data_IF_977952216966
#
_entry.id   IF_977952216966
#
_cell.length_a   1.000
_cell.length_b   1.000
_cell.length_c   1.000
_cell.angle_alpha   90.00
_cell.angle_beta   90.00
_cell.angle_gamma   90.00
#
_symmetry.space_group_name_H-M   'P 1'
#
loop_
_entity.id
_entity.type
_entity.pdbx_description
1 polymer ?
#
# COMPACT_ATOMS: atom_id res chain seq x y z
N UNK A 1 69.95 0.20 74.15
CA UNK A 1 70.23 -1.21 72.59
C UNK A 1 68.85 -1.54 72.52
N UNK A 2 68.14 -1.35 72.12
CA UNK A 2 66.96 -2.68 71.73
C UNK A 2 66.62 -3.01 70.85
N UNK A 3 66.72 -4.58 70.26
CA UNK A 3 66.56 -5.09 68.99
C UNK A 3 65.11 -4.92 68.63
N UNK A 4 64.90 -5.12 67.19
CA UNK A 4 63.19 -5.16 67.24
C UNK A 4 63.80 -6.31 66.50
N UNK A 5 62.78 -7.46 67.37
CA UNK A 5 62.26 -8.72 66.71
C UNK A 5 61.82 -9.06 65.27
N UNK A 6 61.68 -9.90 64.55
CA UNK A 6 61.11 -10.45 63.44
C UNK A 6 59.77 -10.22 62.99
N UNK A 7 59.77 -9.38 61.61
CA UNK A 7 58.18 -9.55 61.53
C UNK A 7 57.82 -10.42 60.50
N UNK A 8 57.04 -11.55 61.18
CA UNK A 8 56.29 -12.39 60.64
C UNK A 8 55.22 -12.17 59.67
N UNK A 9 55.64 -11.92 57.89
CA UNK A 9 54.50 -11.82 56.80
C UNK A 9 53.56 -13.12 56.86
N UNK A 10 52.45 -13.17 57.59
CA UNK A 10 51.15 -13.89 56.67
C UNK A 10 51.18 -14.05 55.64
N UNK A 11 51.55 -15.35 55.08
CA UNK A 11 51.19 -15.79 53.42
C UNK A 11 49.71 -15.40 53.30
N UNK A 12 49.17 -14.64 52.47
CA UNK A 12 47.52 -15.06 52.51
C UNK A 12 47.22 -16.21 51.30
N UNK A 13 46.81 -16.95 52.16
CA UNK A 13 46.16 -17.86 51.36
C UNK A 13 45.01 -17.80 49.87
N UNK A 14 45.63 -17.98 49.25
CA UNK A 14 44.70 -17.83 48.08
C UNK A 14 43.78 -19.13 47.90
N UNK A 15 42.53 -19.37 48.60
CA UNK A 15 41.46 -20.28 48.27
C UNK A 15 41.08 -20.35 47.30
N UNK A 16 41.11 -21.37 46.69
CA UNK A 16 41.08 -22.12 45.37
C UNK A 16 39.33 -22.29 45.88
N UNK A 17 38.46 -20.81 44.97
CA UNK A 17 36.91 -21.52 45.06
C UNK A 17 36.66 -22.48 44.04
N UNK A 18 36.81 -23.25 44.60
CA UNK A 18 36.37 -24.86 43.88
C UNK A 18 34.75 -24.43 43.37
N UNK A 19 34.47 -23.89 42.16
CA UNK A 19 32.94 -23.91 41.49
C UNK A 19 31.95 -25.38 42.32
N UNK A 20 30.94 -24.75 43.03
CA UNK A 20 30.16 -25.84 43.46
C UNK A 20 29.24 -26.53 42.35
N UNK A 21 29.23 -27.59 42.53
CA UNK A 21 28.21 -28.21 41.44
C UNK A 21 26.78 -27.27 41.24
N UNK A 22 26.18 -27.36 40.04
CA UNK A 22 24.80 -27.09 40.16
C UNK A 22 23.95 -28.17 40.80
N UNK A 23 22.93 -27.61 41.86
CA UNK A 23 22.18 -28.30 42.31
C UNK A 23 20.97 -28.85 41.46
N UNK A 24 20.33 -29.81 41.02
CA UNK A 24 18.69 -30.45 40.90
C UNK A 24 17.86 -28.55 40.54
N UNK A 25 17.93 -28.21 42.04
CA UNK A 25 16.93 -27.33 42.41
C UNK A 25 17.27 -26.19 41.55
N UNK A 26 19.24 -25.54 41.16
CA UNK A 26 19.23 -24.61 40.86
C UNK A 26 18.94 -24.31 39.11
N UNK A 27 19.55 -25.79 38.69
CA UNK A 27 19.04 -25.92 37.22
C UNK A 27 18.01 -25.91 37.37
N UNK A 28 16.56 -26.39 37.44
CA UNK A 28 15.47 -26.57 37.68
C UNK A 28 15.01 -24.52 37.40
N UNK A 29 15.19 -24.34 38.38
CA UNK A 29 14.84 -22.68 38.82
C UNK A 29 15.62 -22.10 37.26
N UNK A 30 17.02 -22.09 36.83
CA UNK A 30 17.54 -21.54 36.00
C UNK A 30 16.73 -21.79 34.41
N UNK A 31 16.73 -23.02 34.05
CA UNK A 31 15.96 -23.59 33.17
C UNK A 31 14.07 -22.63 33.00
N UNK A 32 13.63 -22.52 34.83
CA UNK A 32 12.46 -21.64 34.30
C UNK A 32 12.45 -20.29 34.49
N UNK A 33 13.67 -19.69 34.84
CA UNK A 33 13.70 -18.43 34.48
C UNK A 33 14.26 -17.68 32.61
N UNK A 34 15.03 -19.08 32.38
CA UNK A 34 15.54 -19.05 31.18
C UNK A 34 13.98 -18.94 30.00
N UNK A 35 13.01 -19.83 30.44
CA UNK A 35 11.63 -19.84 30.05
C UNK A 35 10.57 -19.00 29.53
N UNK A 36 10.82 -17.84 30.79
CA UNK A 36 9.91 -16.79 31.42
C UNK A 36 10.57 -15.50 30.38
N UNK A 37 11.83 -15.60 30.59
CA UNK A 37 12.47 -14.31 29.71
C UNK A 37 12.32 -14.39 28.22
N UNK A 38 12.63 -15.40 27.87
CA UNK A 38 12.29 -16.04 26.35
C UNK A 38 11.06 -15.68 26.15
N UNK A 39 9.93 -16.65 26.76
CA UNK A 39 8.56 -16.21 26.79
C UNK A 39 7.78 -14.69 26.88
N UNK A 40 8.48 -13.92 27.36
CA UNK A 40 8.07 -12.47 28.02
C UNK A 40 8.58 -11.62 26.90
N UNK A 41 10.15 -11.87 26.16
CA UNK A 41 10.64 -11.15 25.13
C UNK A 41 10.05 -11.27 23.71
N UNK A 42 9.93 -12.65 23.61
CA UNK A 42 9.45 -13.12 22.32
C UNK A 42 7.83 -12.61 22.46
N UNK A 43 6.71 -12.77 23.23
CA UNK A 43 5.44 -11.66 23.45
C UNK A 43 5.83 -10.67 23.54
N UNK A 44 6.63 -9.61 23.51
CA UNK A 44 6.85 -8.23 24.12
C UNK A 44 7.26 -7.84 22.06
N UNK A 45 7.91 -8.56 21.46
CA UNK A 45 8.53 -8.21 20.16
C UNK A 45 6.85 -8.69 19.48
N UNK A 46 6.33 -9.40 19.57
CA UNK A 46 5.05 -10.08 18.98
C UNK A 46 3.74 -8.80 18.82
N UNK A 47 3.97 -8.21 19.97
CA UNK A 47 2.95 -7.23 20.08
C UNK A 47 3.88 -5.82 19.68
N UNK A 48 5.08 -5.70 19.66
CA UNK A 48 5.86 -4.45 19.10
C UNK A 48 5.85 -4.85 17.69
N UNK A 49 5.73 -5.31 17.12
CA UNK A 49 5.55 -5.99 15.53
C UNK A 49 4.06 -5.95 14.92
N UNK A 50 3.31 -6.32 16.11
CA UNK A 50 1.99 -6.09 15.23
C UNK A 50 1.55 -4.76 15.32
N UNK A 51 2.00 -4.14 16.32
CA UNK A 51 1.74 -2.70 16.45
C UNK A 51 2.13 -1.74 14.96
N UNK A 52 3.68 -2.13 15.14
CA UNK A 52 3.81 -1.18 14.05
C UNK A 52 3.63 -2.16 12.12
N UNK A 53 3.15 -2.65 12.55
CA UNK A 53 2.55 -3.15 11.14
C UNK A 53 1.19 -3.89 11.14
N UNK A 54 0.20 -3.20 11.78
CA UNK A 54 -1.01 -3.49 11.70
C UNK A 54 -1.71 -4.42 10.61
N UNK A 55 -2.06 -5.29 10.89
CA UNK A 55 -3.31 -6.21 9.81
C UNK A 55 -4.05 -4.99 9.15
N UNK A 56 -3.89 -4.93 7.94
CA UNK A 56 -5.17 -3.86 6.81
C UNK A 56 -6.20 -4.50 6.49
N UNK A 57 -6.94 -4.10 7.10
CA UNK A 57 -8.72 -4.30 7.18
C UNK A 57 -8.96 -3.64 5.95
N UNK A 58 -9.06 -4.15 4.81
CA UNK A 58 -9.22 -3.28 3.63
C UNK A 58 -11.10 -3.87 3.76
N UNK A 59 -11.51 -2.74 3.66
CA UNK A 59 -13.20 -2.93 3.32
C UNK A 59 -13.68 -2.32 2.52
N UNK A 60 -14.32 -3.42 1.17
CA UNK A 60 -14.75 -2.93 -0.05
C UNK A 60 -16.55 -2.39 0.37
N UNK A 61 -16.40 -0.70 -0.17
CA UNK A 61 -17.47 0.12 0.12
C UNK A 61 -17.66 0.44 -1.53
N UNK A 62 -18.67 0.40 -1.88
CA UNK A 62 -19.69 1.19 -2.84
C UNK A 62 -20.30 2.49 -2.50
N UNK A 63 -19.36 3.46 -3.36
CA UNK A 63 -19.67 4.92 -3.26
C UNK A 63 -20.17 5.50 -4.30
N UNK A 64 -21.38 6.20 -4.11
CA UNK A 64 -22.56 6.77 -5.26
C UNK A 64 -21.31 8.12 -5.72
N UNK A 65 -21.33 7.96 -7.05
CA UNK A 65 -20.97 8.50 -8.11
C UNK A 65 -21.27 10.07 -8.75
N UNK A 66 -22.26 8.99 -9.54
CA UNK A 66 -23.73 9.75 -10.08
C UNK A 66 -24.65 9.10 -10.80
N UNK A 67 -25.74 9.77 -11.16
CA UNK A 67 -26.99 8.85 -11.81
C UNK A 67 -26.35 9.58 -13.59
N UNK A 68 -27.05 8.34 -14.08
CA UNK A 68 -26.84 7.63 -15.51
C UNK A 68 -27.01 9.17 -16.43
N UNK A 69 -27.76 9.56 -16.07
CA UNK A 69 -28.43 10.91 -16.90
C UNK A 69 -27.43 11.93 -17.02
N UNK A 70 -26.79 11.88 -15.27
CA UNK A 70 -25.52 12.44 -15.94
C UNK A 70 -24.51 12.76 -16.89
N UNK A 71 -24.44 12.06 -17.04
CA UNK A 71 -23.36 11.63 -18.38
C UNK A 71 -23.87 11.53 -19.54
N UNK A 72 -23.70 12.54 -20.55
CA UNK A 72 -23.98 12.32 -21.85
C UNK A 72 -23.81 11.03 -22.63
N UNK A 73 -24.52 10.62 -23.60
CA UNK A 73 -24.48 9.95 -24.57
C UNK A 73 -23.13 10.30 -25.37
N UNK A 74 -22.01 9.23 -25.49
CA UNK A 74 -20.52 9.10 -25.99
C UNK A 74 -19.90 10.49 -25.16
N UNK A 75 -20.05 10.93 -23.91
CA UNK A 75 -19.34 11.78 -22.91
C UNK A 75 -18.80 11.06 -22.07
N UNK A 76 -18.18 11.99 -20.76
CA UNK A 76 -17.68 11.37 -19.62
C UNK A 76 -17.97 12.47 -19.08
N UNK A 77 -17.88 11.55 -17.77
CA UNK A 77 -17.95 12.44 -16.61
C UNK A 77 -16.49 12.81 -15.62
N UNK A 78 -16.12 13.85 -15.28
CA UNK A 78 -15.01 13.66 -14.07
C UNK A 78 -15.14 13.63 -13.19
N UNK A 79 -14.47 12.83 -11.57
CA UNK A 79 -15.19 12.56 -10.45
C UNK A 79 -13.88 12.23 -9.48
N UNK A 80 -14.02 12.80 -8.23
CA UNK A 80 -12.87 12.38 -7.46
C UNK A 80 -13.46 12.16 -6.42
N UNK A 81 -12.08 10.45 -5.69
CA UNK A 81 -12.99 9.81 -4.82
C UNK A 81 -12.68 10.17 -3.40
N UNK A 82 -12.95 9.81 -2.18
CA UNK A 82 -13.17 10.25 -0.87
C UNK A 82 -11.18 10.35 -0.49
N UNK A 83 -10.58 9.59 -1.21
CA UNK A 83 -8.95 9.31 -1.00
C UNK A 83 -8.26 10.29 -2.07
N UNK A 84 -9.00 11.21 -2.45
CA UNK A 84 -8.38 12.24 -3.65
C UNK A 84 -7.93 11.84 -5.12
N UNK A 85 -8.73 10.50 -5.38
CA UNK A 85 -8.21 9.90 -7.06
C UNK A 85 -9.15 10.39 -7.51
N UNK A 86 -8.72 10.82 -8.72
CA UNK A 86 -9.61 11.39 -9.61
C UNK A 86 -9.77 10.32 -10.86
N UNK A 87 -11.18 10.29 -11.09
CA UNK A 87 -11.69 9.13 -12.29
C UNK A 87 -11.90 10.39 -13.72
N UNK A 88 -12.21 9.40 -14.74
CA UNK A 88 -13.09 9.79 -15.65
C UNK A 88 -13.92 8.48 -16.31
N UNK A 89 -14.98 8.79 -15.66
CA UNK A 89 -16.55 7.82 -16.18
C UNK A 89 -16.85 8.13 -17.57
N UNK A 90 -16.67 7.24 -18.49
CA UNK A 90 -17.05 7.49 -19.66
C UNK A 90 -18.42 6.26 -20.29
N UNK A 91 -19.27 6.98 -20.78
CA UNK A 91 -20.52 6.48 -21.49
C UNK A 91 -20.21 5.88 -22.48
N UNK A 92 -20.60 4.74 -23.26
CA UNK A 92 -20.67 4.50 -24.73
C UNK A 92 -22.34 3.66 -24.44
N UNK A 93 -22.96 4.43 -24.83
CA UNK A 93 -24.72 3.61 -25.19
C UNK A 93 -25.08 3.35 -23.67
N UNK A 94 -25.29 2.16 -23.46
CA UNK A 94 -25.62 1.76 -22.17
C UNK A 94 -25.12 1.22 -21.38
N UNK A 95 -22.97 1.22 -21.48
CA UNK A 95 -22.09 0.85 -20.96
C UNK A 95 -21.33 2.39 -20.47
N UNK A 96 -20.82 1.76 -19.38
CA UNK A 96 -20.20 2.87 -18.45
C UNK A 96 -18.78 2.06 -18.07
N UNK A 97 -17.43 3.01 -17.77
CA UNK A 97 -16.53 2.60 -17.38
C UNK A 97 -15.88 3.64 -17.46
N UNK A 98 -14.99 3.60 -15.76
CA UNK A 98 -14.08 4.22 -15.20
C UNK A 98 -12.69 4.32 -15.26
N UNK A 99 -11.87 5.22 -15.42
CA UNK A 99 -10.46 4.81 -15.99
C UNK A 99 -10.41 6.07 -14.42
N UNK A 100 -8.94 5.66 -14.07
CA UNK A 100 -7.75 6.61 -13.84
C UNK A 100 -7.76 7.66 -14.68
N UNK A 101 -7.61 8.98 -14.35
CA UNK A 101 -7.18 10.29 -15.78
C UNK A 101 -5.61 10.29 -15.08
N UNK A 102 -5.08 9.58 -14.33
CA UNK A 102 -3.55 9.18 -14.08
C UNK A 102 -2.29 8.75 -15.15
N UNK A 103 -1.78 9.17 -15.98
CA UNK A 103 -1.63 8.66 -17.25
C UNK A 103 -0.34 7.66 -16.32
N UNK A 104 -0.06 6.52 -16.71
CA UNK A 104 0.63 5.54 -16.43
C UNK A 104 2.08 5.39 -16.62
N UNK A 105 2.31 6.58 -17.52
CA UNK A 105 3.98 6.78 -17.52
C UNK A 105 4.63 7.48 -16.62
N UNK A 106 3.72 8.74 -16.33
CA UNK A 106 4.52 9.44 -14.87
C UNK A 106 3.81 10.45 -14.63
N UNK A 107 2.36 9.88 -14.17
CA UNK A 107 1.75 10.14 -13.42
C UNK A 107 1.04 11.98 -13.86
N UNK A 108 1.19 12.24 -15.20
CA UNK A 108 0.37 14.12 -15.44
C UNK A 108 -1.33 13.09 -15.79
N UNK A 109 -2.39 14.47 -15.58
CA UNK A 109 -3.83 13.94 -15.61
C UNK A 109 -4.10 14.11 -17.22
N UNK A 110 -4.65 12.88 -17.45
CA UNK A 110 -5.55 12.53 -18.90
C UNK A 110 -6.64 13.67 -19.20
N UNK A 111 -6.78 13.73 -19.72
CA UNK A 111 -8.01 14.46 -20.40
C UNK A 111 -9.12 14.30 -21.37
N UNK A 112 -10.23 13.90 -21.44
CA UNK A 112 -11.43 13.35 -22.42
C UNK A 112 -11.29 14.44 -23.34
N UNK A 113 -11.20 13.74 -24.74
CA UNK A 113 -11.52 15.03 -26.00
C UNK A 113 -12.26 13.80 -26.99
N UNK A 114 -13.72 14.80 -27.08
CA UNK A 114 -14.93 14.23 -27.39
C UNK A 114 -14.82 13.88 -28.94
N UNK A 115 -15.60 12.85 -29.26
CA UNK A 115 -16.04 12.29 -30.37
C UNK A 115 -16.01 13.65 -31.46
N UNK A 116 -15.40 13.60 -33.11
CA UNK A 116 -15.19 14.83 -33.62
C UNK A 116 -15.92 14.12 -35.22
N UNK A 117 -16.89 14.57 -35.92
CA UNK A 117 -17.40 14.31 -37.38
C UNK A 117 -16.20 14.76 -38.30
N UNK A 118 -15.57 15.60 -37.97
CA UNK A 118 -14.20 16.12 -38.70
C UNK A 118 -13.05 15.23 -38.38
N UNK A 119 -12.83 14.15 -37.63
CA UNK A 119 -11.71 12.96 -37.13
C UNK A 119 -11.44 12.49 -38.20
N UNK A 120 -10.27 12.85 -38.58
CA UNK A 120 -9.46 12.16 -39.54
C UNK A 120 -8.96 10.24 -39.45
N UNK A 121 -8.41 10.66 -37.79
CA UNK A 121 -8.19 9.38 -37.63
C UNK A 121 -8.94 8.52 -37.12
N UNK A 122 -9.00 7.46 -37.51
CA UNK A 122 -9.73 6.39 -37.09
C UNK A 122 -9.75 5.67 -35.85
N UNK A 123 -8.76 6.07 -35.13
CA UNK A 123 -8.58 5.97 -33.64
C UNK A 123 -9.14 7.18 -32.46
N UNK A 124 -9.45 7.89 -33.28
CA UNK A 124 -10.38 9.47 -32.30
C UNK A 124 -11.22 9.52 -32.48
N UNK A 125 -12.04 8.96 -33.37
CA UNK A 125 -13.34 9.02 -34.28
C UNK A 125 -14.43 8.52 -33.16
N UNK A 126 -14.20 7.97 -32.17
CA UNK A 126 -15.16 7.91 -30.83
C UNK A 126 -14.37 8.47 -29.60
N UNK A 127 -13.70 9.94 -29.46
CA UNK A 127 -13.33 10.40 -28.88
C UNK A 127 -11.94 9.77 -28.03
N UNK A 128 -11.19 9.89 -27.55
CA UNK A 128 -10.19 9.57 -26.89
C UNK A 128 -9.18 10.72 -25.68
N UNK A 129 -8.72 9.97 -25.34
CA UNK A 129 -7.62 10.29 -23.61
C UNK A 129 -6.41 11.40 -24.10
N UNK A 130 -5.86 11.93 -23.78
CA UNK A 130 -4.88 12.43 -24.17
C UNK A 130 -3.95 13.23 -22.72
N UNK A 131 -2.80 13.01 -22.87
CA UNK A 131 -1.67 13.17 -21.90
C UNK A 131 -1.08 14.52 -22.40
N UNK A 132 -1.28 15.54 -22.12
CA UNK A 132 -0.60 16.71 -22.52
C UNK A 132 0.92 16.24 -22.55
N UNK A 133 1.40 15.61 -21.46
CA UNK A 133 3.06 15.94 -21.03
C UNK A 133 3.75 15.65 -22.28
N UNK A 134 3.52 14.14 -22.49
CA UNK A 134 4.14 13.48 -23.92
C UNK A 134 3.77 13.11 -24.70
N UNK A 135 2.10 13.63 -25.14
CA UNK A 135 1.89 13.46 -25.83
C UNK A 135 1.12 11.77 -25.56
N UNK A 136 1.16 11.51 -25.02
CA UNK A 136 0.49 10.36 -24.69
C UNK A 136 -1.08 9.71 -24.85
N UNK A 137 -1.36 8.96 -25.37
CA UNK A 137 -2.48 9.03 -26.20
C UNK A 137 -3.52 7.55 -26.36
N UNK A 138 -4.72 7.61 -25.67
CA UNK A 138 -5.49 6.54 -24.88
C UNK A 138 -6.74 6.27 -25.80
N UNK A 139 -7.04 5.01 -25.91
CA UNK A 139 -8.27 4.88 -26.94
C UNK A 139 -9.68 5.20 -25.65
N UNK A 140 -11.33 5.10 -26.24
CA UNK A 140 -12.17 5.60 -25.16
C UNK A 140 -12.28 4.06 -24.21
N UNK A 141 -11.41 2.90 -24.63
CA UNK A 141 -10.81 1.73 -23.05
C UNK A 141 -10.19 1.71 -22.73
N UNK A 142 -9.53 3.20 -22.45
CA UNK A 142 -8.15 3.27 -21.43
C UNK A 142 -7.25 2.62 -22.60
N UNK A 143 -6.83 2.03 -23.22
CA UNK A 143 -5.53 1.52 -24.22
C UNK A 143 -4.20 2.28 -25.16
N UNK A 144 -3.35 2.34 -24.32
CA UNK A 144 -2.34 3.93 -24.97
C UNK A 144 -2.31 3.30 -26.76
N UNK A 145 -2.22 4.30 -27.57
CA UNK A 145 -2.18 3.65 -29.11
C UNK A 145 -0.63 4.90 -29.22
N UNK A 146 -0.23 5.53 -28.65
CA UNK A 146 0.54 6.80 -29.16
C UNK A 146 1.21 7.08 -28.13
N UNK A 147 2.92 7.76 -27.99
CA UNK A 147 3.51 7.96 -27.26
C UNK A 147 3.95 7.07 -26.48
N UNK A 148 4.98 7.82 -25.58
CA UNK A 148 5.71 6.94 -24.69
C UNK A 148 4.93 5.61 -23.50
N UNK A 149 3.38 5.85 -23.23
CA UNK A 149 2.64 4.59 -22.88
C UNK A 149 2.53 3.70 -23.62
N UNK A 150 2.40 3.97 -25.01
CA UNK A 150 2.13 2.90 -26.06
C UNK A 150 3.26 1.70 -26.48
N UNK A 151 4.22 2.41 -26.61
CA UNK A 151 5.63 2.01 -26.71
C UNK A 151 6.15 0.78 -25.30
N UNK A 152 5.54 1.50 -23.96
CA UNK A 152 5.27 0.54 -22.92
C UNK A 152 4.26 -0.36 -22.77
N UNK A 153 3.35 -0.68 -23.74
CA UNK A 153 1.79 -1.72 -23.89
C UNK A 153 1.28 -0.83 -22.76
N UNK A 154 1.14 0.42 -22.15
CA UNK A 154 0.13 0.52 -20.53
C UNK A 154 -0.80 1.06 -21.35
N UNK A 155 -2.04 0.95 -20.27
CA UNK A 155 -2.97 1.56 -20.43
C UNK A 155 -3.58 2.24 -19.05
N UNK A 156 -4.45 2.91 -19.26
CA UNK A 156 -5.04 4.02 -18.36
C UNK A 156 -5.53 2.72 -16.77
N UNK A 157 -5.72 2.80 -16.03
CA UNK A 157 -5.82 1.62 -14.30
C UNK A 157 -7.34 1.91 -14.78
N UNK A 158 -8.48 1.04 -14.92
CA UNK A 158 -9.68 0.88 -15.26
C UNK A 158 -10.30 0.68 -13.45
N UNK A 159 -11.38 1.09 -13.35
CA UNK A 159 -11.75 0.97 -11.84
C UNK A 159 -13.30 0.19 -11.98
N UNK A 160 -13.17 -0.54 -11.17
CA UNK A 160 -14.89 -1.17 -10.98
C UNK A 160 -16.06 -0.60 -10.80
N UNK A 161 -17.02 -0.04 -11.47
CA UNK A 161 -17.92 0.13 -11.56
C UNK A 161 -19.37 -0.78 -11.62
N UNK A 162 -20.47 -0.39 -10.39
CA UNK A 162 -21.53 -0.92 -10.33
C UNK A 162 -22.57 -0.17 -10.68
N UNK A 163 -23.66 -0.69 -11.31
CA UNK A 163 -24.99 0.19 -11.39
C UNK A 163 -26.00 -0.41 -11.23
N UNK A 164 -26.76 0.37 -10.66
CA UNK A 164 -27.75 -0.23 -9.59
C UNK A 164 -28.61 1.42 -10.15
N UNK A 165 -30.02 0.47 -10.98
CA UNK A 165 -30.80 1.38 -11.76
C UNK A 165 -30.32 2.34 -12.70
N UNK A 166 -30.85 3.74 -11.78
CA UNK A 166 -30.31 4.89 -12.78
C UNK A 166 -29.11 5.43 -11.94
N UNK A 167 -28.04 4.58 -10.70
CA UNK A 167 -27.27 5.22 -10.23
C UNK A 167 -25.80 4.39 -10.26
N UNK A 168 -24.30 5.39 -10.56
CA UNK A 168 -23.61 4.65 -10.80
C UNK A 168 -22.63 4.49 -9.81
N UNK A 169 -22.08 3.62 -9.24
CA UNK A 169 -21.34 3.44 -7.90
C UNK A 169 -20.27 3.09 -8.06
N UNK A 170 -19.04 2.97 -7.49
CA UNK A 170 -17.64 2.92 -7.70
C UNK A 170 -17.44 1.87 -6.32
N UNK A 171 -16.19 0.85 -6.83
CA UNK A 171 -16.19 0.07 -5.60
C UNK A 171 -14.63 0.39 -5.21
N UNK A 172 -14.72 0.99 -3.96
CA UNK A 172 -13.92 1.47 -3.33
C UNK A 172 -13.07 0.57 -1.97
N UNK A 173 -11.48 -0.04 -1.68
CA UNK A 173 -11.37 -0.56 -0.98
C UNK A 173 -10.77 0.70 -0.14
N UNK A 174 -10.98 0.51 1.12
CA UNK A 174 -11.02 1.56 2.21
C UNK A 174 -9.35 0.79 2.77
N UNK A 175 -8.86 1.27 3.32
CA UNK A 175 -7.78 1.22 4.19
C UNK A 175 -8.19 1.41 5.87
N UNK A 176 -8.43 0.68 6.58
CA UNK A 176 -9.06 1.15 8.22
C UNK A 176 -7.87 0.52 8.57
N UNK A 177 -7.09 1.90 8.78
CA UNK A 177 -5.70 1.81 9.95
C UNK A 177 -6.37 1.54 11.40
#
# INVERSE_FOLDING_TARGET
MSDPGPQVHGTQGGGDVVPSEPTRRNVLSGIAAAGTVVGAGGYAVTRVVGYLNPPSRRREREIFLAFVDAIPPGGTLAATLPDGRHLQVRRSGEEFAAFSDVCPHLGCRVHWNAPSPDEKDPAKREGWFRCPCHEGWFTPDGKAFSGPPSEAGQSLARVDLVRRGSSLYVRYEEDLA
#
